data_IF_231077163997
#
_entry.id   IF_231077163997
#
_cell.length_a   1.000
_cell.length_b   1.000
_cell.length_c   1.000
_cell.angle_alpha   90.00
_cell.angle_beta   90.00
_cell.angle_gamma   90.00
#
_symmetry.space_group_name_H-M   'P 1'
#
loop_
_entity.id
_entity.type
_entity.pdbx_description
1 polymer ?
#
# COMPACT_ATOMS: atom_id res chain seq x y z
N UNK A 1 19.70 3.59 -9.36
CA UNK A 1 18.49 2.76 -9.19
C UNK A 1 17.78 2.34 -7.87
N UNK A 2 16.87 3.39 -7.57
CA UNK A 2 16.66 3.35 -5.84
C UNK A 2 15.57 2.05 -6.08
N UNK A 3 14.66 1.45 -5.17
CA UNK A 3 13.39 0.74 -4.91
C UNK A 3 13.63 1.21 -3.35
N UNK A 4 12.17 1.73 -3.11
CA UNK A 4 12.11 1.85 -2.25
C UNK A 4 10.77 0.92 -1.30
N UNK A 5 11.13 0.03 -0.60
CA UNK A 5 10.40 -0.97 0.23
C UNK A 5 9.61 -0.19 1.34
N UNK A 6 8.12 -0.06 1.42
CA UNK A 6 7.36 0.28 2.50
C UNK A 6 6.86 -0.18 3.15
N UNK A 7 7.66 -1.05 4.27
CA UNK A 7 7.27 -1.64 5.51
C UNK A 7 6.21 -1.09 6.52
N UNK A 8 6.42 0.05 6.37
CA UNK A 8 5.46 1.14 7.36
C UNK A 8 4.46 1.84 6.87
N UNK A 9 3.41 1.36 6.97
CA UNK A 9 1.80 1.51 6.33
C UNK A 9 1.43 3.01 6.88
N UNK A 10 2.78 3.94 7.84
CA UNK A 10 2.02 5.21 8.43
C UNK A 10 2.09 6.28 7.30
N UNK A 11 3.10 6.01 6.44
CA UNK A 11 4.04 7.30 5.86
C UNK A 11 3.26 7.45 4.87
N UNK A 12 2.40 8.58 4.35
CA UNK A 12 1.79 8.69 2.93
C UNK A 12 2.79 9.30 2.11
N UNK A 13 2.78 8.62 0.78
CA UNK A 13 3.56 8.95 -0.04
C UNK A 13 2.34 9.85 -1.09
N UNK A 14 2.33 11.11 -0.69
CA UNK A 14 1.82 12.39 -1.39
C UNK A 14 2.71 12.79 -2.13
N UNK A 15 2.34 13.74 -2.99
CA UNK A 15 2.85 14.43 -4.39
C UNK A 15 4.15 15.21 -4.05
N UNK A 16 4.19 15.49 -3.06
CA UNK A 16 5.72 16.29 -2.22
C UNK A 16 6.38 15.10 -1.65
N UNK A 17 5.68 13.74 -1.21
CA UNK A 17 7.02 13.45 -0.71
C UNK A 17 7.38 12.06 -1.94
N UNK A 18 6.45 12.18 -3.31
CA UNK A 18 7.35 11.23 -4.28
C UNK A 18 7.99 12.82 -5.17
N UNK A 19 8.13 13.93 -5.16
CA UNK A 19 9.12 14.68 -5.41
C UNK A 19 10.19 14.69 -4.85
N UNK A 20 10.52 14.53 -3.34
CA UNK A 20 11.23 14.29 -3.08
C UNK A 20 11.98 12.82 -3.05
N UNK A 21 11.72 11.85 -4.11
CA UNK A 21 12.32 10.45 -3.95
C UNK A 21 13.12 10.38 -5.39
N UNK A 22 14.40 11.47 -5.46
CA UNK A 22 15.25 11.26 -6.40
C UNK A 22 15.77 10.57 -6.42
N UNK A 23 15.73 9.70 -8.05
CA UNK A 23 15.92 8.50 -8.45
C UNK A 23 15.11 7.21 -8.21
N UNK A 24 14.08 7.28 -7.50
CA UNK A 24 13.40 6.01 -7.18
C UNK A 24 12.42 5.89 -8.70
N UNK A 25 12.72 4.53 -8.50
CA UNK A 25 12.12 3.69 -9.70
C UNK A 25 10.60 2.93 -9.66
N UNK A 26 10.95 2.48 -8.60
CA UNK A 26 10.22 1.51 -7.93
C UNK A 26 9.20 1.34 -5.92
N UNK A 27 8.29 2.11 -6.03
CA UNK A 27 7.51 1.84 -4.54
C UNK A 27 7.09 0.51 -4.53
N UNK A 28 7.37 -0.52 -3.49
CA UNK A 28 6.87 -1.66 -3.14
C UNK A 28 6.41 -1.41 -2.14
N UNK A 29 5.14 -1.60 -1.83
CA UNK A 29 3.84 -1.55 -0.79
C UNK A 29 3.55 -3.07 -0.42
N UNK A 30 4.09 -3.11 1.03
CA UNK A 30 3.65 -4.74 1.59
C UNK A 30 2.28 -4.72 2.18
N UNK A 31 1.16 -4.96 1.82
CA UNK A 31 -0.15 -4.82 1.73
C UNK A 31 -0.95 -4.41 0.39
N UNK A 32 -2.26 -4.86 0.38
CA UNK A 32 -3.39 -4.75 -0.50
C UNK A 32 -3.59 -3.32 -0.53
N UNK A 33 -3.76 -2.42 0.11
CA UNK A 33 -4.12 -1.00 -0.25
C UNK A 33 -2.83 -0.53 -0.73
N UNK A 34 -3.84 0.56 -1.57
CA UNK A 34 -2.90 1.99 -2.16
C UNK A 34 -3.46 2.77 -2.13
N UNK A 35 -4.19 2.90 -1.12
CA UNK A 35 -4.83 4.69 -0.70
C UNK A 35 -3.68 5.41 -0.12
N UNK A 36 -2.52 4.78 0.60
CA UNK A 36 -1.70 5.90 0.80
C UNK A 36 -0.57 6.15 0.16
N UNK A 37 -0.63 5.83 -0.84
CA UNK A 37 0.24 6.10 -2.68
C UNK A 37 -0.82 7.24 -3.45
N UNK A 38 -0.38 8.30 -4.06
CA UNK A 38 -0.88 8.73 -4.81
C UNK A 38 -0.12 7.96 -6.71
N UNK A 39 -0.83 6.97 -6.46
CA UNK A 39 -0.06 6.22 -7.80
C UNK A 39 -0.35 6.81 -8.61
N UNK A 40 -1.49 7.64 -9.12
CA UNK A 40 -1.49 8.26 -10.33
C UNK A 40 0.03 9.24 -10.77
N UNK A 41 0.23 10.30 -9.62
CA UNK A 41 1.06 11.01 -9.93
C UNK A 41 2.15 10.37 -9.96
N UNK A 42 2.87 9.24 -8.77
CA UNK A 42 4.05 8.64 -9.27
C UNK A 42 4.23 7.82 -10.57
N UNK A 43 3.02 7.34 -11.46
CA UNK A 43 3.39 6.76 -12.77
C UNK A 43 3.86 8.28 -13.62
N UNK A 44 2.57 9.38 -13.45
CA UNK A 44 3.51 10.51 -14.00
C UNK A 44 5.06 10.95 -13.84
N UNK A 45 5.31 10.66 -12.43
CA UNK A 45 7.01 10.54 -11.90
C UNK A 45 7.61 9.52 -12.69
N UNK A 46 7.01 8.40 -13.31
CA UNK A 46 7.81 7.85 -13.57
C UNK A 46 8.22 6.52 -12.89
N UNK A 47 7.41 6.82 -11.55
CA UNK A 47 7.57 5.69 -10.50
C UNK A 47 6.98 4.31 -10.82
N UNK A 48 7.21 3.10 -10.51
CA UNK A 48 6.13 2.00 -10.57
C UNK A 48 5.31 1.76 -9.45
N UNK A 49 4.55 1.23 -8.98
CA UNK A 49 4.06 1.15 -7.42
C UNK A 49 3.48 -0.54 -7.71
N UNK A 50 3.90 -0.98 -7.02
CA UNK A 50 3.77 -2.69 -7.06
C UNK A 50 3.36 -2.91 -5.43
N UNK A 51 2.60 -3.41 -5.52
CA UNK A 51 1.38 -4.24 -4.04
C UNK A 51 1.43 -5.96 -3.71
N UNK A 52 1.04 -6.16 -2.79
CA UNK A 52 0.93 -7.84 -2.89
C UNK A 52 -0.50 -7.86 -2.65
N UNK A 53 -1.04 -8.35 -4.37
CA UNK A 53 -2.38 -8.90 -4.16
C UNK A 53 -3.15 -9.66 -3.15
N UNK A 54 -2.61 -10.53 -3.10
CA UNK A 54 -3.21 -11.82 -2.34
C UNK A 54 -2.87 -12.14 -0.88
N UNK A 55 -2.55 -10.60 -0.43
CA UNK A 55 -2.22 -10.74 1.39
C UNK A 55 -3.78 -11.07 2.52
N UNK A 56 -3.50 -12.18 3.27
CA UNK A 56 -4.04 -12.21 3.81
C UNK A 56 -5.86 -12.48 4.02
N UNK A 57 -6.31 -13.30 2.63
CA UNK A 57 -7.44 -13.21 1.83
C UNK A 57 -8.52 -13.91 3.19
N UNK A 58 -8.04 -14.85 3.71
CA UNK A 58 -8.47 -16.01 4.17
C UNK A 58 -8.57 -15.30 5.81
N UNK A 59 -7.41 -15.15 6.44
CA UNK A 59 -7.73 -14.50 7.94
C UNK A 59 -8.75 -13.05 7.96
N UNK A 60 -8.74 -12.37 6.97
CA UNK A 60 -9.60 -11.32 7.04
C UNK A 60 -10.93 -12.00 6.93
N UNK A 61 -11.11 -12.76 6.04
CA UNK A 61 -12.86 -13.43 6.26
C UNK A 61 -13.06 -13.72 7.58
N UNK A 62 -12.14 -14.77 8.00
CA UNK A 62 -11.94 -15.13 9.15
C UNK A 62 -12.55 -14.76 10.02
N UNK A 63 -11.92 -13.27 10.71
CA UNK A 63 -12.17 -12.16 11.18
C UNK A 63 -13.21 -11.04 11.27
N UNK A 64 -13.84 -11.14 9.83
CA UNK A 64 -14.67 -10.70 9.46
C UNK A 64 -16.03 -11.32 9.88
N UNK A 65 -16.12 -12.72 9.57
CA UNK A 65 -16.93 -13.89 10.34
C UNK A 65 -17.65 -13.92 11.71
N UNK A 66 -15.79 -13.86 12.80
CA UNK A 66 -15.81 -13.74 14.14
C UNK A 66 -16.45 -12.85 14.39
N UNK A 67 -16.26 -11.36 13.88
CA UNK A 67 -17.20 -10.23 14.34
C UNK A 67 -18.16 -9.94 14.16
N UNK A 68 -19.02 -10.24 13.04
CA UNK A 68 -20.44 -10.01 12.50
C UNK A 68 -21.56 -11.41 13.51
N UNK A 69 -20.69 -12.77 14.13
CA UNK A 69 -21.69 -13.40 15.11
C UNK A 69 -20.71 -12.84 16.26
N UNK A 70 -19.80 -11.91 16.78
CA UNK A 70 -19.69 -10.91 18.05
C UNK A 70 -20.90 -9.95 18.44
N UNK A 71 -21.02 -9.35 17.14
CA UNK A 71 -21.87 -8.38 16.41
C UNK A 71 -23.31 -8.56 16.57
N UNK A 72 -23.94 -10.27 16.72
CA UNK A 72 -25.28 -10.83 16.64
C UNK A 72 -25.29 -11.11 17.83
N UNK A 73 -24.62 -10.73 18.98
CA UNK A 73 -24.95 -11.18 20.45
C UNK A 73 -25.96 -10.37 21.10
#
# INVERSE_FOLDING_TARGET
MHIVIDRLLAIPYSSDAIDRLKNCTVIARFGIGLDAVNSAYAAEYGIHVVHTSEYCQNDVADRTMALMLATKR
#
